data_IF_034514466341
#
_entry.id   IF_034514466341
#
_cell.length_a   1.000
_cell.length_b   1.000
_cell.length_c   1.000
_cell.angle_alpha   90.00
_cell.angle_beta   90.00
_cell.angle_gamma   90.00
#
_symmetry.space_group_name_H-M   'P 1'
#
loop_
_entity.id
_entity.type
_entity.pdbx_description
1 polymer ?
#
# COMPACT_ATOMS: atom_id res chain seq x y z
N UNK A 1 -3.94 -20.39 6.34
CA UNK A 1 -3.67 -18.51 6.12
C UNK A 1 -2.05 -18.34 5.30
N UNK A 2 -2.24 -18.12 4.72
CA UNK A 2 -0.55 -17.60 4.61
C UNK A 2 -0.13 -16.80 3.29
N UNK A 3 0.80 -16.16 3.20
CA UNK A 3 1.53 -14.86 2.49
C UNK A 3 1.44 -15.62 1.02
N UNK A 4 0.89 -15.33 0.09
CA UNK A 4 1.02 -15.72 -1.77
C UNK A 4 2.37 -15.38 -1.96
N UNK A 5 2.85 -16.17 -2.76
CA UNK A 5 3.93 -16.44 -3.13
C UNK A 5 4.16 -15.59 -5.15
N UNK A 6 2.35 -15.60 -5.17
CA UNK A 6 2.24 -15.18 -6.25
C UNK A 6 1.96 -13.17 -5.90
N UNK A 7 1.51 -13.04 -5.14
CA UNK A 7 1.51 -11.33 -5.04
C UNK A 7 3.05 -11.21 -4.28
N UNK A 8 3.76 -11.95 -3.77
CA UNK A 8 4.99 -11.21 -3.76
C UNK A 8 5.84 -10.93 -4.80
N UNK A 9 5.52 -12.23 -5.93
CA UNK A 9 6.26 -12.12 -7.25
C UNK A 9 5.78 -10.75 -8.19
N UNK A 10 4.65 -11.00 -7.76
CA UNK A 10 3.87 -9.05 -8.57
C UNK A 10 4.89 -8.25 -8.01
N UNK A 11 5.03 -7.93 -6.80
CA UNK A 11 5.90 -7.10 -6.23
C UNK A 11 7.03 -6.91 -6.61
N UNK A 12 7.93 -7.91 -6.89
CA UNK A 12 9.41 -7.91 -7.19
C UNK A 12 9.18 -7.77 -8.85
N UNK A 13 8.32 -7.80 -9.77
CA UNK A 13 7.83 -7.29 -11.58
C UNK A 13 7.93 -5.91 -11.37
N UNK A 14 7.35 -5.33 -10.05
CA UNK A 14 7.01 -3.78 -10.62
C UNK A 14 8.64 -3.02 -10.90
N UNK A 15 7.83 -2.46 -11.80
CA UNK A 15 9.44 -1.45 -12.60
C UNK A 15 9.64 -0.30 -12.13
N UNK A 16 9.49 -0.09 -10.67
CA UNK A 16 9.23 1.01 -9.46
C UNK A 16 9.94 1.99 -10.24
N UNK A 17 9.09 3.30 -9.71
CA UNK A 17 9.67 4.90 -9.78
C UNK A 17 9.27 5.22 -11.13
N UNK A 18 9.26 4.08 -11.92
CA UNK A 18 9.65 4.60 -13.91
C UNK A 18 9.08 6.34 -13.97
N UNK A 19 7.74 6.39 -13.53
CA UNK A 19 7.14 7.49 -14.05
C UNK A 19 6.42 8.65 -12.91
N UNK A 20 7.49 8.67 -11.74
CA UNK A 20 7.91 9.81 -11.20
C UNK A 20 7.74 11.03 -11.84
N UNK A 21 6.96 12.05 -11.40
CA UNK A 21 7.04 13.02 -12.19
C UNK A 21 6.27 13.21 -13.62
N UNK A 22 6.03 12.21 -14.35
CA UNK A 22 5.17 12.34 -15.49
C UNK A 22 3.65 12.23 -15.32
N UNK A 23 2.93 12.80 -16.38
CA UNK A 23 1.27 12.90 -16.12
C UNK A 23 0.65 11.02 -16.12
N UNK A 24 0.11 11.03 -14.71
CA UNK A 24 -0.76 9.85 -14.67
C UNK A 24 -1.74 9.77 -15.97
N UNK A 25 -1.95 8.67 -16.44
CA UNK A 25 -3.20 8.35 -17.16
C UNK A 25 -4.60 7.66 -16.43
N UNK A 26 -4.10 7.52 -15.05
CA UNK A 26 -5.37 6.73 -13.86
C UNK A 26 -6.64 8.04 -13.86
N UNK A 27 -7.35 7.43 -13.43
CA UNK A 27 -8.62 7.87 -13.65
C UNK A 27 -9.21 8.02 -12.13
N UNK A 28 -10.10 9.27 -11.29
CA UNK A 28 -10.47 9.15 -10.33
C UNK A 28 -9.12 9.51 -9.39
N UNK A 29 -8.29 9.66 -9.75
CA UNK A 29 -6.74 10.04 -8.83
C UNK A 29 -6.28 11.39 -8.87
N UNK A 30 -6.02 12.34 -7.41
CA UNK A 30 -4.99 13.38 -7.39
C UNK A 30 -3.54 12.77 -8.47
N UNK A 31 -3.00 14.02 -8.87
CA UNK A 31 -1.64 13.82 -9.30
C UNK A 31 -0.96 15.46 -8.16
N UNK A 32 0.07 15.11 -7.60
CA UNK A 32 1.40 16.55 -7.45
C UNK A 32 2.27 16.33 -8.23
N UNK A 33 2.51 17.26 -8.45
CA UNK A 33 3.81 17.39 -9.84
C UNK A 33 4.97 17.55 -9.14
N UNK A 34 5.30 18.27 -8.14
CA UNK A 34 6.70 18.51 -7.41
C UNK A 34 6.50 17.70 -5.64
N UNK A 35 7.83 17.23 -5.75
CA UNK A 35 8.38 16.81 -4.54
C UNK A 35 8.00 17.82 -3.59
N UNK A 36 7.85 18.63 -3.47
CA UNK A 36 7.87 19.48 -1.73
C UNK A 36 5.84 19.05 -1.47
N UNK A 37 5.53 19.45 -2.55
CA UNK A 37 3.75 18.62 -2.42
C UNK A 37 3.69 17.00 -2.04
N UNK A 38 4.81 16.24 -2.90
CA UNK A 38 4.74 14.99 -2.70
C UNK A 38 5.09 14.88 -0.97
N UNK A 39 6.40 15.05 -0.48
CA UNK A 39 6.57 14.96 0.95
C UNK A 39 5.50 15.90 1.83
N UNK A 40 4.91 16.68 1.22
CA UNK A 40 3.30 17.19 2.34
C UNK A 40 2.53 16.33 2.30
N UNK A 41 1.90 15.79 1.09
CA UNK A 41 0.78 14.60 1.36
C UNK A 41 1.26 13.19 1.76
N UNK A 42 2.20 12.81 1.55
CA UNK A 42 3.63 11.28 2.04
C UNK A 42 3.51 11.38 3.69
N UNK A 43 3.46 12.75 4.40
CA UNK A 43 3.76 12.91 5.57
C UNK A 43 1.77 13.32 6.79
N UNK A 44 1.43 13.49 5.66
CA UNK A 44 0.15 14.35 6.05
C UNK A 44 -0.96 13.08 7.09
N UNK A 45 -1.39 13.64 8.34
CA UNK A 45 -2.54 12.93 8.45
C UNK A 45 -3.44 12.23 7.95
N UNK A 46 -3.91 13.46 6.94
CA UNK A 46 -5.46 12.56 6.10
C UNK A 46 -4.70 11.69 5.36
N UNK A 47 -3.27 11.14 4.54
CA UNK A 47 -2.85 9.90 4.19
C UNK A 47 -2.58 8.72 5.42
N UNK A 48 -2.20 9.18 6.45
CA UNK A 48 -1.80 8.53 7.67
C UNK A 48 -3.25 7.48 8.24
N UNK A 49 -4.05 8.85 8.54
CA UNK A 49 -5.41 8.35 8.78
C UNK A 49 -6.75 7.13 7.90
N UNK A 50 -6.42 7.88 6.71
CA UNK A 50 -6.62 6.92 5.42
C UNK A 50 -6.30 5.40 5.09
N UNK A 51 -5.28 5.26 5.40
CA UNK A 51 -4.58 3.79 4.98
C UNK A 51 -4.62 3.00 6.70
N UNK A 52 -4.65 3.73 7.43
CA UNK A 52 -5.28 3.22 8.79
C UNK A 52 -6.70 2.53 8.89
N UNK A 53 -7.40 3.57 8.55
CA UNK A 53 -8.90 3.48 8.47
C UNK A 53 -9.22 2.07 7.58
N UNK A 54 -8.49 2.27 6.09
CA UNK A 54 -8.50 0.72 5.44
C UNK A 54 -7.82 -0.36 6.07
N UNK A 55 -7.00 -0.26 6.84
CA UNK A 55 -6.61 -1.43 7.80
C UNK A 55 -7.82 -1.95 8.76
N UNK A 56 -7.83 -0.40 9.52
CA UNK A 56 -9.03 -1.45 10.71
C UNK A 56 -10.26 -1.83 9.59
N UNK A 57 -10.72 -1.47 8.53
CA UNK A 57 -12.00 -2.17 8.24
C UNK A 57 -11.70 -3.32 8.10
N UNK A 58 -10.77 -4.08 7.40
CA UNK A 58 -10.46 -5.33 7.23
C UNK A 58 -10.07 -6.01 8.75
N UNK A 59 -9.29 -5.19 9.37
CA UNK A 59 -9.34 -6.26 11.07
C UNK A 59 -10.67 -6.43 11.69
N UNK A 60 -11.45 -5.44 11.78
CA UNK A 60 -12.69 -5.26 12.32
C UNK A 60 -13.46 -6.04 11.51
N UNK A 61 -13.98 -6.10 10.04
CA UNK A 61 -14.54 -7.22 9.39
C UNK A 61 -13.86 -8.68 9.84
N UNK A 62 -12.36 -8.71 10.21
CA UNK A 62 -12.36 -10.30 10.03
C UNK A 62 -12.15 -10.93 11.88
N UNK A 63 -11.70 -9.61 12.60
CA UNK A 63 -12.39 -9.80 14.19
C UNK A 63 -13.61 -10.13 14.08
N UNK A 64 -14.66 -9.39 13.97
CA UNK A 64 -16.18 -9.75 13.94
C UNK A 64 -16.63 -11.00 12.99
N UNK A 65 -16.32 -11.26 12.09
CA UNK A 65 -16.89 -12.73 11.32
C UNK A 65 -16.32 -13.39 10.74
N UNK A 66 -14.75 -13.73 10.83
CA UNK A 66 -13.54 -14.63 10.85
C UNK A 66 -12.93 -14.69 11.66
N UNK A 67 -13.38 -14.85 13.23
CA UNK A 67 -12.52 -14.52 14.40
C UNK A 67 -11.33 -15.85 14.37
N UNK A 68 -11.61 -16.62 14.09
CA UNK A 68 -10.60 -18.16 13.89
C UNK A 68 -9.49 -17.78 13.10
N UNK A 69 -9.53 -17.25 11.69
CA UNK A 69 -8.83 -16.74 10.56
C UNK A 69 -7.91 -15.74 11.29
N UNK A 70 -8.92 -14.98 11.68
CA UNK A 70 -7.99 -13.65 12.42
C UNK A 70 -7.22 -13.56 13.60
N UNK A 71 -7.10 -14.95 14.03
CA UNK A 71 -6.26 -14.95 15.42
C UNK A 71 -4.57 -15.43 14.06
N UNK A 72 -4.84 -15.49 13.08
CA UNK A 72 -3.35 -15.66 12.42
C UNK A 72 -2.91 -14.29 12.08
N UNK A 73 -3.43 -13.32 12.27
CA UNK A 73 -3.24 -11.77 11.51
C UNK A 73 -1.83 -11.56 12.01
N UNK A 74 -1.84 -11.60 13.44
CA UNK A 74 -0.31 -11.13 13.93
C UNK A 74 1.04 -12.03 13.39
N UNK A 75 0.92 -13.25 13.29
CA UNK A 75 2.01 -14.11 12.26
C UNK A 75 1.95 -13.83 11.22
N UNK A 76 0.92 -13.60 10.47
CA UNK A 76 1.19 -13.20 8.80
C UNK A 76 1.86 -11.77 8.75
N UNK A 77 1.14 -10.62 9.47
CA UNK A 77 2.01 -9.29 9.91
C UNK A 77 3.96 -9.57 9.71
N UNK A 78 3.93 -10.23 10.63
CA UNK A 78 5.66 -10.49 10.90
C UNK A 78 6.25 -11.44 9.93
N UNK A 79 5.45 -12.22 9.02
CA UNK A 79 5.99 -12.87 7.72
C UNK A 79 5.73 -12.13 6.59
N UNK A 80 5.26 -10.94 6.56
CA UNK A 80 4.94 -10.21 5.31
C UNK A 80 6.09 -8.95 5.76
N UNK A 81 6.47 -8.15 6.73
CA UNK A 81 7.57 -7.61 7.27
C UNK A 81 8.85 -7.92 6.44
N UNK A 82 8.95 -9.76 7.32
CA UNK A 82 10.31 -10.19 6.51
C UNK A 82 10.41 -10.33 5.06
N UNK A 83 9.43 -10.82 4.66
CA UNK A 83 9.54 -11.04 3.11
C UNK A 83 9.62 -9.53 1.95
N UNK A 84 9.25 -8.33 2.99
CA UNK A 84 9.21 -7.02 2.29
C UNK A 84 10.89 -6.65 2.69
N UNK A 85 11.13 -6.72 3.87
CA UNK A 85 12.43 -6.22 4.34
C UNK A 85 13.29 -7.06 3.36
N UNK A 86 13.27 -8.31 3.53
CA UNK A 86 14.80 -9.18 2.74
C UNK A 86 14.31 -8.98 1.01
N UNK A 87 13.16 -8.99 0.43
CA UNK A 87 13.08 -9.02 -0.73
C UNK A 87 12.77 -8.09 -1.86
N UNK A 88 11.96 -7.23 -0.93
CA UNK A 88 11.36 -6.54 -1.84
C UNK A 88 12.17 -4.71 -1.38
N UNK A 89 12.36 -4.50 -0.37
CA UNK A 89 13.11 -3.08 -0.23
C UNK A 89 14.35 -3.08 -0.75
N UNK A 90 15.64 -4.17 -0.72
CA UNK A 90 16.77 -3.54 -1.04
C UNK A 90 16.18 -3.20 -2.20
N UNK A 91 15.46 -3.91 -3.50
CA UNK A 91 15.29 -3.36 -5.19
C UNK A 91 14.54 -1.52 -4.91
N UNK A 92 14.03 -1.80 -4.02
CA UNK A 92 12.89 -0.25 -3.84
C UNK A 92 14.32 0.74 -3.88
N UNK A 93 15.38 0.36 -2.55
CA UNK A 93 16.60 1.41 -1.94
C UNK A 93 17.52 1.91 -3.50
N UNK A 94 17.37 0.68 -4.11
CA UNK A 94 18.70 0.93 -5.26
C UNK A 94 17.65 1.53 -6.33
N UNK A 95 16.28 1.82 -6.37
CA UNK A 95 15.68 2.90 -7.28
C UNK A 95 15.78 4.49 -6.66
N UNK A 96 16.26 4.23 -5.80
CA UNK A 96 16.80 6.21 -5.24
C UNK A 96 16.16 6.31 -4.17
N UNK A 97 15.04 5.50 -3.21
CA UNK A 97 14.34 5.80 -2.56
C UNK A 97 15.02 5.61 -1.21
N UNK A 98 15.73 6.55 -0.64
CA UNK A 98 16.51 5.96 1.01
C UNK A 98 15.83 7.00 1.35
N UNK A 99 14.95 7.54 1.99
CA UNK A 99 14.05 8.07 2.93
C UNK A 99 13.41 7.35 3.72
N UNK A 100 14.10 7.66 4.99
CA UNK A 100 13.27 6.57 6.10
C UNK A 100 11.68 7.07 6.28
N UNK A 101 11.37 7.97 6.39
CA UNK A 101 9.62 8.47 5.69
C UNK A 101 9.08 7.94 4.54
N UNK A 102 9.83 7.76 4.08
CA UNK A 102 8.84 7.05 2.22
C UNK A 102 9.17 5.58 2.35
N UNK A 103 9.97 5.33 2.71
CA UNK A 103 10.47 3.90 3.00
C UNK A 103 9.19 3.25 3.56
N UNK A 104 9.03 3.91 4.90
CA UNK A 104 8.11 3.08 5.80
C UNK A 104 6.99 3.40 5.64
N UNK A 105 6.36 4.14 4.73
CA UNK A 105 4.80 4.22 4.18
C UNK A 105 4.79 3.41 3.38
N UNK A 106 5.81 3.16 2.02
CA UNK A 106 5.75 2.27 1.28
C UNK A 106 5.71 0.47 1.92
N UNK A 107 6.53 0.51 3.18
CA UNK A 107 6.66 -0.88 4.02
C UNK A 107 5.41 -1.00 4.37
N UNK A 108 4.83 0.33 4.57
CA UNK A 108 2.99 -0.14 5.37
C UNK A 108 2.20 -0.49 4.01
N UNK A 109 2.12 0.22 3.19
CA UNK A 109 1.58 -0.45 1.80
C UNK A 109 1.65 -1.79 1.36
N UNK A 110 3.00 -2.04 1.10
CA UNK A 110 3.61 -3.70 0.75
C UNK A 110 2.59 -4.83 1.55
N UNK A 111 2.69 -3.96 2.94
CA UNK A 111 2.48 -5.42 4.16
C UNK A 111 1.00 -5.18 3.90
N UNK A 112 0.77 -4.41 4.03
CA UNK A 112 -0.93 -4.56 3.99
C UNK A 112 -2.02 -5.12 2.59
N UNK A 113 -0.64 -4.89 1.80
CA UNK A 113 -1.74 -5.29 0.78
C UNK A 113 -1.23 -6.98 0.82
N UNK A 114 0.15 -7.77 1.20
CA UNK A 114 -0.25 -8.98 1.35
C UNK A 114 -1.11 -9.78 2.05
N UNK A 115 -1.16 -8.58 3.43
CA UNK A 115 -2.57 -9.17 4.55
C UNK A 115 -3.97 -9.21 3.62
N UNK A 116 -4.08 -8.25 2.97
CA UNK A 116 -5.51 -7.93 1.62
C UNK A 116 -5.60 -9.68 1.23
N UNK A 117 -4.52 -9.70 0.46
CA UNK A 117 -4.26 -10.69 -0.90
C UNK A 117 -4.78 -11.72 0.02
N UNK A 118 -3.78 -12.17 1.18
CA UNK A 118 -4.54 -13.34 2.32
C UNK A 118 -5.23 -13.60 2.67
N UNK A 119 -6.28 -12.53 2.83
CA UNK A 119 -7.73 -12.74 3.53
C UNK A 119 -8.80 -12.41 2.54
N UNK A 120 -8.43 -11.73 1.16
CA UNK A 120 -9.50 -11.41 0.33
C UNK A 120 -10.52 -12.27 0.00
N UNK A 121 -10.31 -13.60 0.11
CA UNK A 121 -11.08 -14.60 0.36
C UNK A 121 -12.78 -14.15 1.23
N UNK A 122 -12.87 -13.86 2.09
CA UNK A 122 -12.99 -13.19 3.15
C UNK A 122 -13.59 -11.74 3.00
N UNK A 123 -12.98 -10.92 2.21
CA UNK A 123 -13.47 -9.31 1.76
C UNK A 123 -14.08 -9.58 0.70
N UNK A 124 -14.61 -8.41 0.46
CA UNK A 124 -15.83 -7.65 -0.38
C UNK A 124 -15.74 -6.62 -0.69
N UNK A 125 -15.57 -6.28 -1.99
CA UNK A 125 -15.66 -5.10 -2.52
C UNK A 125 -14.08 -4.83 -3.16
N UNK A 126 -13.96 -3.44 -3.12
CA UNK A 126 -12.83 -3.01 -3.65
C UNK A 126 -11.85 -2.92 -2.56
N UNK A 127 -10.33 -3.58 -3.22
CA UNK A 127 -9.34 -3.65 -2.20
C UNK A 127 -8.38 -2.81 -2.32
N UNK A 128 -8.06 -2.24 -1.44
CA UNK A 128 -7.59 -0.27 -1.24
C UNK A 128 -6.37 -0.83 -1.08
N UNK A 129 -5.96 -2.11 -0.66
CA UNK A 129 -3.86 -1.94 -0.69
C UNK A 129 -3.59 -2.34 -2.26
N UNK A 130 -4.16 -3.16 -2.56
CA UNK A 130 -4.61 -3.66 -3.95
C UNK A 130 -4.30 -2.79 -4.74
N UNK A 131 -5.35 -1.63 -4.55
CA UNK A 131 -5.29 -0.37 -5.63
C UNK A 131 -4.22 0.30 -5.71
N UNK A 132 -3.24 0.39 -4.34
CA UNK A 132 -1.71 1.02 -4.10
C UNK A 132 -0.87 0.60 -5.03
N UNK A 133 -1.31 -1.34 -4.94
CA UNK A 133 0.02 -1.88 -6.18
C UNK A 133 -0.21 -0.90 -7.01
N UNK A 134 -1.14 -1.13 -7.65
CA UNK A 134 -1.69 -0.34 -9.21
C UNK A 134 -0.88 0.56 -9.66
N UNK A 135 -0.72 1.51 -8.56
CA UNK A 135 -0.13 2.54 -8.55
C UNK A 135 1.44 2.53 -8.71
N UNK A 136 2.06 1.45 -7.99
CA UNK A 136 3.26 1.49 -8.00
C UNK A 136 3.58 0.32 -9.25
N UNK A 137 2.67 -0.38 -9.73
CA UNK A 137 2.97 -0.96 -11.17
C UNK A 137 2.43 -0.21 -12.22
N UNK A 138 1.95 1.31 -12.59
CA UNK A 138 1.97 2.08 -13.31
C UNK A 138 2.94 3.11 -13.25
N UNK A 139 4.09 3.11 -12.07
CA UNK A 139 5.81 3.21 -12.20
C UNK A 139 5.52 4.68 -10.86
N UNK A 140 4.41 4.92 -10.41
CA UNK A 140 3.94 6.01 -9.63
C UNK A 140 4.07 5.90 -8.17
N UNK A 141 4.24 6.82 -7.00
CA UNK A 141 3.98 6.32 -5.78
C UNK A 141 2.35 7.00 -4.84
N UNK A 142 1.64 6.00 -4.58
CA UNK A 142 0.31 6.70 -3.58
C UNK A 142 1.25 7.49 -2.81
N UNK A 143 0.86 8.78 -2.53
CA UNK A 143 1.04 9.70 -1.10
C UNK A 143 -0.02 10.74 -0.41
N UNK A 144 -1.05 10.19 -0.75
CA UNK A 144 -2.25 11.24 -0.05
C UNK A 144 -3.68 10.81 -0.34
N UNK A 145 -4.54 11.20 0.62
CA UNK A 145 -6.18 11.15 0.40
C UNK A 145 -6.48 12.39 0.61
N UNK A 146 -7.23 13.11 -0.55
CA UNK A 146 -7.98 14.25 -0.49
C UNK A 146 -9.55 13.80 0.22
N UNK A 147 -10.19 14.52 0.70
CA UNK A 147 -11.26 14.28 1.37
C UNK A 147 -11.50 13.09 2.65
N UNK A 148 -12.37 13.02 2.29
CA UNK A 148 -13.16 12.06 3.74
C UNK A 148 -13.08 10.69 3.49
N UNK A 149 -12.72 9.80 3.62
CA UNK A 149 -12.36 8.29 3.77
C UNK A 149 -14.33 7.48 3.92
N UNK A 150 -14.64 6.71 3.08
CA UNK A 150 -13.81 6.19 1.99
C UNK A 150 -14.18 7.18 1.06
N UNK A 151 -14.80 8.19 0.93
CA UNK A 151 -15.26 8.72 -0.42
C UNK A 151 -14.24 10.01 -1.16
N UNK A 152 -13.11 10.08 -0.59
CA UNK A 152 -12.03 11.22 -0.86
C UNK A 152 -11.69 10.05 -2.17
N UNK A 153 -10.29 11.04 -3.12
CA UNK A 153 -9.63 10.86 -3.77
C UNK A 153 -7.86 10.29 -3.12
N UNK A 154 -7.59 9.36 -3.70
CA UNK A 154 -6.20 8.71 -4.10
C UNK A 154 -5.50 10.15 -4.50
N UNK A 155 -4.19 10.51 -3.73
CA UNK A 155 -3.31 11.42 -4.11
C UNK A 155 -1.64 10.51 -4.81
N UNK A 156 -1.40 11.10 -5.97
CA UNK A 156 0.02 10.08 -6.18
C UNK A 156 1.04 11.21 -6.29
N UNK A 157 2.34 10.85 -6.99
CA UNK A 157 3.26 11.50 -7.33
C UNK A 157 4.04 10.24 -8.54
#
# INVERSE_FOLDING_TARGET
MKISRSAVDRLLKINWFINIGKVSVLNNIKQVANESDFIKEITSADWEDATLEAGNEITGYLAKKHTNDYQQWNVLVREAKKIIDAEVIPIVKDKGVSENIILENIKWDLVNFLMEDAYKRFLKGNLFFESLIVIYEDGHIPCGWEGTWPLGKLIIY
#
